data_IF_295861870599
#
_entry.id   IF_295861870599
#
_cell.length_a   1.000
_cell.length_b   1.000
_cell.length_c   1.000
_cell.angle_alpha   90.00
_cell.angle_beta   90.00
_cell.angle_gamma   90.00
#
_symmetry.space_group_name_H-M   'P 1'
#
loop_
_entity.id
_entity.type
_entity.pdbx_description
1 polymer ?
#
# COMPACT_ATOMS: atom_id res chain seq x y z
N UNK A 1 16.04 29.97 13.88
CA UNK A 1 16.22 28.04 14.09
C UNK A 1 15.60 27.87 12.79
N UNK A 2 15.81 26.95 11.67
CA UNK A 2 15.21 26.51 10.76
C UNK A 2 14.74 24.96 10.82
N UNK A 3 13.70 24.73 10.70
CA UNK A 3 13.21 23.06 11.02
C UNK A 3 13.61 22.03 9.98
N UNK A 4 14.02 20.91 10.44
CA UNK A 4 15.28 19.54 9.82
C UNK A 4 14.35 19.35 8.37
N UNK A 5 12.67 19.88 8.55
CA UNK A 5 12.23 19.50 7.49
C UNK A 5 10.95 20.63 6.73
N UNK A 6 11.10 20.42 5.26
CA UNK A 6 11.37 19.84 4.40
C UNK A 6 13.36 19.86 4.56
N UNK A 7 14.09 18.88 4.06
CA UNK A 7 15.53 19.21 4.12
C UNK A 7 15.86 19.66 2.80
N UNK A 8 14.95 19.59 1.88
CA UNK A 8 15.41 19.69 0.40
C UNK A 8 14.88 21.36 0.12
N UNK A 9 14.29 21.92 0.63
CA UNK A 9 14.10 23.89 0.70
C UNK A 9 14.24 24.04 1.92
N UNK A 10 15.25 25.34 2.12
CA UNK A 10 15.84 26.30 2.98
C UNK A 10 14.51 26.96 3.61
N UNK A 11 14.02 27.62 2.23
CA UNK A 11 13.28 28.37 2.22
C UNK A 11 11.87 27.85 2.84
N UNK A 12 11.27 26.65 2.93
CA UNK A 12 10.03 26.35 3.14
C UNK A 12 10.68 25.56 4.69
N UNK A 13 11.63 25.30 5.01
CA UNK A 13 12.09 25.03 6.35
C UNK A 13 11.94 26.19 7.21
N UNK A 14 11.86 27.21 6.99
CA UNK A 14 12.41 28.27 7.94
C UNK A 14 10.68 28.72 8.26
N UNK A 15 9.90 28.67 7.42
CA UNK A 15 8.39 28.44 7.27
C UNK A 15 7.95 28.48 9.30
N UNK A 16 7.55 29.37 9.60
CA UNK A 16 6.98 28.79 10.88
C UNK A 16 5.66 27.91 11.15
N UNK A 17 4.92 28.71 9.93
CA UNK A 17 3.72 27.71 10.28
C UNK A 17 3.09 26.72 9.55
N UNK A 18 1.76 25.88 9.92
CA UNK A 18 1.76 24.74 9.01
C UNK A 18 1.65 24.34 7.49
N UNK A 19 1.72 25.30 6.82
CA UNK A 19 1.94 25.52 5.21
C UNK A 19 3.08 25.32 5.10
N UNK A 20 4.35 25.03 5.56
CA UNK A 20 5.52 24.24 5.78
C UNK A 20 5.33 22.17 5.63
N UNK A 21 4.46 22.28 6.40
CA UNK A 21 4.45 20.69 6.39
C UNK A 21 3.12 20.22 4.93
N UNK A 22 2.33 21.02 4.87
CA UNK A 22 1.72 20.79 3.28
C UNK A 22 2.63 20.84 2.34
N UNK A 23 2.69 21.84 1.82
CA UNK A 23 3.79 22.37 1.13
C UNK A 23 5.19 21.68 0.42
N UNK A 24 5.66 21.28 2.03
CA UNK A 24 6.78 19.92 1.90
C UNK A 24 6.30 18.89 1.33
N UNK A 25 5.25 18.34 1.76
CA UNK A 25 4.61 17.03 1.35
C UNK A 25 4.14 17.35 -0.45
N UNK A 26 3.87 18.13 -1.18
CA UNK A 26 2.94 18.41 -2.29
C UNK A 26 4.10 18.94 -2.85
N UNK A 27 5.62 19.31 -2.75
CA UNK A 27 6.62 19.50 -3.84
C UNK A 27 7.61 18.38 -3.43
N UNK A 28 7.42 17.23 -2.70
CA UNK A 28 8.39 16.59 -2.30
C UNK A 28 8.72 15.94 -3.85
N UNK A 29 8.20 15.57 -4.82
CA UNK A 29 8.71 14.67 -5.60
C UNK A 29 8.70 15.91 -6.90
N UNK A 30 8.82 17.33 -7.27
CA UNK A 30 9.29 18.49 -7.67
C UNK A 30 11.08 18.58 -7.72
N UNK A 31 11.65 17.77 -8.07
CA UNK A 31 13.30 17.70 -7.73
C UNK A 31 13.41 19.48 -8.39
N UNK A 32 13.12 19.51 -9.28
CA UNK A 32 13.73 20.62 -10.58
C UNK A 32 13.96 21.87 -9.57
N UNK A 33 12.72 21.87 -8.51
CA UNK A 33 12.52 23.48 -7.11
C UNK A 33 13.55 22.90 -6.25
N UNK A 34 14.48 21.96 -6.19
CA UNK A 34 15.26 21.70 -5.26
C UNK A 34 16.19 22.48 -4.86
N UNK A 35 16.89 23.27 -3.63
CA UNK A 35 17.80 23.90 -3.09
C UNK A 35 19.44 23.17 -3.85
N UNK A 36 19.51 24.24 -4.68
CA UNK A 36 21.17 23.31 -4.96
C UNK A 36 21.09 22.29 -5.99
N UNK A 37 20.06 21.78 -6.60
CA UNK A 37 19.91 20.80 -7.78
C UNK A 37 20.93 21.07 -8.90
N UNK A 38 21.50 20.01 -9.67
CA UNK A 38 22.12 19.72 -10.60
C UNK A 38 21.31 18.91 -11.72
N UNK A 39 21.73 19.20 -13.33
CA UNK A 39 20.97 18.45 -14.02
C UNK A 39 21.32 16.73 -14.19
N UNK A 40 22.67 16.68 -13.69
CA UNK A 40 23.04 14.93 -13.03
C UNK A 40 22.46 14.91 -12.04
N UNK A 41 22.21 15.66 -10.92
CA UNK A 41 21.70 14.72 -9.73
C UNK A 41 19.97 14.71 -9.90
N UNK A 42 19.76 15.59 -10.72
CA UNK A 42 18.37 15.14 -10.87
C UNK A 42 18.19 14.20 -11.89
N UNK A 43 18.41 13.72 -12.57
CA UNK A 43 18.41 12.32 -13.18
C UNK A 43 18.81 11.39 -12.62
N UNK A 44 19.74 11.35 -12.24
CA UNK A 44 19.71 10.27 -10.70
C UNK A 44 19.00 9.82 -9.83
N UNK A 45 18.73 11.30 -9.29
CA UNK A 45 17.57 10.26 -8.38
C UNK A 45 15.91 10.77 -9.00
N UNK A 46 15.95 10.99 -9.67
CA UNK A 46 14.30 10.12 -10.92
C UNK A 46 14.88 8.59 -11.38
N UNK A 47 16.03 8.32 -11.76
CA UNK A 47 16.34 6.91 -12.30
C UNK A 47 16.44 5.88 -11.09
N UNK A 48 16.94 6.18 -9.90
CA UNK A 48 16.74 5.88 -8.72
C UNK A 48 14.91 5.94 -8.40
N UNK A 49 14.18 6.57 -8.69
CA UNK A 49 13.04 6.85 -8.54
C UNK A 49 12.06 5.59 -8.80
N UNK A 50 12.77 5.39 -10.71
CA UNK A 50 11.79 4.30 -11.15
C UNK A 50 11.98 2.87 -10.95
N UNK A 51 13.57 2.80 -10.64
CA UNK A 51 13.47 1.83 -9.80
C UNK A 51 12.79 1.28 -8.13
N UNK A 52 12.44 2.27 -7.83
CA UNK A 52 11.42 2.36 -6.81
C UNK A 52 10.00 1.81 -6.84
N UNK A 53 9.68 2.55 -7.94
CA UNK A 53 8.29 2.37 -8.26
C UNK A 53 8.25 0.89 -9.05
N UNK A 54 9.20 0.39 -9.41
CA UNK A 54 8.95 -0.96 -10.09
C UNK A 54 9.21 -2.37 -9.12
N UNK A 55 10.16 -1.73 -8.06
CA UNK A 55 10.20 -2.44 -6.60
C UNK A 55 8.56 -2.30 -6.79
N UNK A 56 7.96 -1.21 -6.08
CA UNK A 56 6.98 -1.42 -5.22
C UNK A 56 5.54 -2.02 -6.36
N UNK A 57 5.91 -2.18 -7.95
CA UNK A 57 4.68 -3.06 -8.46
C UNK A 57 4.89 -4.42 -8.08
N UNK A 58 6.21 -4.77 -8.42
CA UNK A 58 6.34 -6.38 -8.09
C UNK A 58 6.38 -6.69 -6.80
N UNK A 59 6.97 -5.91 -5.93
CA UNK A 59 5.98 -6.36 -4.46
C UNK A 59 4.44 -6.38 -4.44
N UNK A 60 3.56 -5.84 -4.77
CA UNK A 60 2.27 -5.61 -4.75
C UNK A 60 1.83 -6.45 -5.52
N UNK A 61 2.24 -6.93 -6.86
CA UNK A 61 1.90 -8.07 -7.68
C UNK A 61 2.30 -9.42 -7.11
N UNK A 62 3.77 -9.57 -6.31
CA UNK A 62 4.06 -10.56 -5.70
C UNK A 62 2.68 -11.09 -4.40
N UNK A 63 2.84 -9.94 -3.39
CA UNK A 63 1.76 -10.16 -2.51
C UNK A 63 0.48 -10.52 -2.94
N UNK A 64 -0.48 -10.28 -4.57
CA UNK A 64 -1.06 -10.77 -4.43
C UNK A 64 -1.41 -12.14 -4.84
N UNK A 65 -0.74 -12.14 -5.49
CA UNK A 65 0.20 -14.05 -6.09
C UNK A 65 -0.19 -15.02 -4.70
N UNK A 66 0.57 -14.36 -3.81
CA UNK A 66 0.93 -14.95 -2.27
C UNK A 66 -0.14 -14.97 -1.19
N UNK A 67 -1.48 -13.98 -1.36
CA UNK A 67 -2.58 -13.93 -0.88
C UNK A 67 -3.26 -15.45 -1.94
N UNK A 68 -3.40 -14.68 -2.52
CA UNK A 68 -4.42 -16.15 -3.32
C UNK A 68 -3.46 -17.42 -3.66
N UNK A 69 -2.24 -17.69 -3.20
CA UNK A 69 -2.29 -19.13 -3.76
C UNK A 69 -1.81 -19.53 -2.13
N UNK A 70 -2.04 -18.90 -1.22
CA UNK A 70 -1.93 -19.22 0.46
C UNK A 70 -3.95 -19.13 1.08
N UNK A 71 -4.53 -18.36 0.58
CA UNK A 71 -5.93 -18.34 1.52
C UNK A 71 -6.74 -18.42 0.26
N UNK A 72 -6.05 -18.20 -0.95
CA UNK A 72 -7.38 -18.06 -2.30
C UNK A 72 -7.84 -19.62 -2.46
N UNK A 73 -9.02 -19.11 -3.37
CA UNK A 73 -9.53 -21.14 -3.48
C UNK A 73 -9.69 -21.09 -5.24
N UNK A 74 -8.33 -20.53 -5.54
CA UNK A 74 -8.14 -20.87 -7.16
C UNK A 74 -7.84 -22.15 -7.71
N UNK A 75 -7.92 -23.38 -6.80
CA UNK A 75 -7.49 -24.35 -7.82
C UNK A 75 -9.27 -24.83 -7.63
N UNK A 76 -10.23 -24.12 -7.20
CA UNK A 76 -11.46 -24.87 -7.08
C UNK A 76 -12.45 -23.58 -7.87
N UNK A 77 -11.91 -22.58 -8.06
CA UNK A 77 -12.16 -21.68 -8.73
C UNK A 77 -12.45 -21.94 -10.21
N UNK A 78 -10.99 -22.10 -10.71
CA UNK A 78 -10.53 -22.86 -12.09
C UNK A 78 -11.59 -23.75 -12.60
N UNK A 79 -12.21 -24.57 -11.41
CA UNK A 79 -13.10 -25.88 -12.09
C UNK A 79 -14.63 -25.50 -12.24
N UNK A 80 -15.00 -24.43 -11.56
CA UNK A 80 -16.16 -23.45 -12.07
C UNK A 80 -16.13 -22.24 -11.92
N UNK A 81 -16.04 -21.66 -12.32
CA UNK A 81 -15.78 -19.94 -12.56
C UNK A 81 -16.66 -19.41 -12.41
N UNK A 82 -18.01 -20.08 -12.94
CA UNK A 82 -19.47 -19.19 -12.85
C UNK A 82 -19.99 -19.46 -12.06
N UNK A 83 -19.78 -20.18 -10.83
CA UNK A 83 -20.73 -20.46 -9.77
C UNK A 83 -19.77 -20.57 -8.53
N UNK A 84 -18.18 -20.18 -8.65
CA UNK A 84 -17.58 -20.36 -7.67
C UNK A 84 -17.24 -19.31 -7.34
N UNK A 85 -16.92 -18.49 -6.20
CA UNK A 85 -16.63 -16.60 -6.38
C UNK A 85 -15.09 -16.59 -5.98
N UNK A 86 -14.31 -15.60 -6.65
CA UNK A 86 -12.61 -16.02 -6.21
C UNK A 86 -12.58 -15.41 -5.06
N UNK A 87 -11.83 -15.80 -4.14
CA UNK A 87 -11.42 -15.28 -2.52
C UNK A 87 -9.81 -14.76 -2.89
N UNK A 88 -9.72 -13.54 -2.61
CA UNK A 88 -8.64 -12.35 -2.44
C UNK A 88 -7.46 -12.99 -1.37
N UNK A 89 -7.90 -12.55 0.08
CA UNK A 89 -7.14 -12.96 1.25
C UNK A 89 -8.14 -13.09 2.33
N UNK A 90 -7.37 -13.73 3.38
CA UNK A 90 -8.26 -14.15 4.53
C UNK A 90 -8.74 -13.07 5.59
N UNK A 91 -10.00 -12.70 6.31
CA UNK A 91 -9.75 -11.11 7.02
C UNK A 91 -9.57 -11.70 8.50
N UNK A 92 -8.86 -10.88 8.80
CA UNK A 92 -8.39 -11.30 10.71
C UNK A 92 -8.63 -9.67 11.00
N UNK A 93 -10.13 -9.47 11.43
CA UNK A 93 -10.42 -8.44 12.46
C UNK A 93 -10.87 -8.94 14.01
N UNK A 94 -10.48 -8.06 14.63
CA UNK A 94 -10.84 -8.44 16.23
C UNK A 94 -11.61 -7.67 16.69
N UNK A 95 -12.32 -7.05 16.23
CA UNK A 95 -13.75 -5.95 16.46
C UNK A 95 -15.15 -6.29 16.04
N UNK A 96 -15.40 -7.62 15.16
CA UNK A 96 -16.43 -8.08 14.50
C UNK A 96 -17.58 -8.88 15.93
N UNK A 97 -18.58 -8.60 15.19
CA UNK A 97 -19.81 -9.63 16.23
C UNK A 97 -19.54 -10.87 15.26
N UNK A 98 -19.63 -11.56 16.36
CA UNK A 98 -19.70 -13.12 15.67
C UNK A 98 -20.92 -13.51 14.73
N UNK A 99 -21.55 -12.35 14.75
CA UNK A 99 -22.99 -12.57 13.32
C UNK A 99 -22.68 -11.98 12.42
N UNK A 100 -21.48 -10.76 11.96
CA UNK A 100 -20.98 -10.48 10.80
C UNK A 100 -19.83 -11.32 10.33
N UNK A 101 -19.38 -11.77 11.24
CA UNK A 101 -18.32 -12.81 11.39
C UNK A 101 -18.92 -14.09 10.12
N UNK A 102 -19.83 -14.75 10.62
CA UNK A 102 -20.53 -15.87 10.03
C UNK A 102 -20.96 -15.81 8.66
N UNK A 103 -21.63 -14.08 8.80
CA UNK A 103 -22.13 -13.68 7.16
C UNK A 103 -21.41 -13.32 6.32
N UNK A 104 -20.10 -13.09 6.60
CA UNK A 104 -18.40 -12.89 5.63
C UNK A 104 -17.93 -14.10 5.04
N UNK A 105 -18.27 -15.53 6.32
CA UNK A 105 -17.49 -16.51 6.14
C UNK A 105 -18.84 -17.43 5.15
N UNK A 106 -20.22 -16.92 5.33
CA UNK A 106 -21.04 -18.10 4.70
C UNK A 106 -20.88 -17.10 2.92
N UNK A 107 -20.65 -15.85 3.20
CA UNK A 107 -20.99 -15.24 1.93
C UNK A 107 -20.36 -15.72 1.04
N UNK A 108 -18.59 -16.02 1.71
CA UNK A 108 -17.47 -15.90 0.38
C UNK A 108 -17.50 -17.90 0.34
N UNK A 109 -18.63 -18.63 0.69
CA UNK A 109 -18.01 -19.80 1.01
C UNK A 109 -17.00 -20.59 1.72
N UNK A 110 -16.27 -19.76 2.69
CA UNK A 110 -15.59 -19.83 3.21
C UNK A 110 -15.43 -20.95 4.80
N UNK A 111 -16.83 -21.59 4.88
CA UNK A 111 -16.72 -22.25 5.85
C UNK A 111 -15.47 -23.20 6.29
N UNK A 112 -14.57 -23.67 5.69
CA UNK A 112 -13.99 -23.78 6.16
C UNK A 112 -12.24 -23.39 6.73
N UNK A 113 -11.93 -22.11 6.57
CA UNK A 113 -11.07 -21.45 6.01
C UNK A 113 -11.05 -19.98 7.33
N UNK A 114 -12.63 -19.47 7.80
CA UNK A 114 -12.48 -19.14 8.56
C UNK A 114 -12.21 -19.59 10.65
N UNK A 115 -11.10 -19.76 10.31
CA UNK A 115 -10.58 -20.37 12.25
C UNK A 115 -10.47 -18.59 12.61
N UNK A 116 -11.26 -18.64 14.35
CA UNK A 116 -11.19 -17.69 15.17
C UNK A 116 -11.96 -16.94 15.43
N UNK A 117 -12.90 -16.88 16.20
CA UNK A 117 -13.02 -17.26 17.60
C UNK A 117 -13.93 -18.03 18.33
N UNK A 118 -13.85 -19.27 18.54
CA UNK A 118 -14.43 -19.52 19.90
C UNK A 118 -13.59 -20.01 20.83
N UNK A 119 -12.85 -19.04 22.15
CA UNK A 119 -12.77 -19.34 23.55
C UNK A 119 -13.32 -18.26 23.97
#
# INVERSE_FOLDING_TARGET
>A
MALRFPRFSQGLAQDPTTRRIWFGIATTHDFESYDDITEERLYQNIFASHFGQLAIIFLWTSGNLFHVAWQGNFETWVQDPLHVRPIAHAIWVYRWCTKLQSHFCNSAQLTSKCTGSSK
#
